data_IF_428896872596
#
_entry.id   IF_428896872596
#
_cell.length_a   1.000
_cell.length_b   1.000
_cell.length_c   1.000
_cell.angle_alpha   90.00
_cell.angle_beta   90.00
_cell.angle_gamma   90.00
#
_symmetry.space_group_name_H-M   'P 1'
#
loop_
_entity.id
_entity.type
_entity.pdbx_description
1 polymer ?
#
# COMPACT_ATOMS: atom_id res chain seq x y z
N UNK A 1 32.58 20.64 16.56
CA UNK A 1 31.72 20.87 15.71
C UNK A 1 30.52 20.93 16.59
N UNK A 2 30.09 22.36 16.66
CA UNK A 2 28.50 22.35 17.46
C UNK A 2 27.32 21.13 17.17
N UNK A 3 27.26 20.68 17.79
CA UNK A 3 25.69 19.57 17.28
C UNK A 3 24.70 20.52 16.97
N UNK A 4 24.52 20.56 15.68
CA UNK A 4 23.13 21.74 15.16
C UNK A 4 21.94 21.07 15.83
N UNK A 5 21.52 21.51 16.73
CA UNK A 5 19.98 21.05 16.85
C UNK A 5 18.82 20.52 16.05
N UNK A 6 18.80 19.29 15.94
CA UNK A 6 17.89 19.05 15.24
C UNK A 6 16.72 19.53 15.61
N UNK A 7 15.69 19.74 14.23
CA UNK A 7 14.24 20.60 14.29
C UNK A 7 13.39 19.66 14.30
N UNK A 8 12.52 20.48 15.47
CA UNK A 8 11.44 19.55 16.31
C UNK A 8 10.69 19.65 15.16
N UNK A 9 9.51 18.10 15.15
CA UNK A 9 8.70 17.91 14.06
C UNK A 9 7.28 17.98 14.49
N UNK A 10 6.57 17.96 13.60
CA UNK A 10 4.99 17.95 14.28
C UNK A 10 4.47 17.01 12.66
N UNK A 11 3.38 16.01 12.90
CA UNK A 11 2.85 15.01 12.27
C UNK A 11 1.17 15.01 12.19
N UNK A 12 0.92 15.67 11.22
CA UNK A 12 -0.67 16.41 10.88
C UNK A 12 -1.54 14.69 10.27
N UNK A 13 -2.32 14.29 11.32
CA UNK A 13 -2.46 13.45 10.53
C UNK A 13 -1.90 11.92 11.50
N UNK A 14 -2.64 10.38 12.51
CA UNK A 14 -1.72 9.85 13.42
C UNK A 14 -2.41 8.45 12.76
N UNK A 15 -2.89 8.24 11.54
CA UNK A 15 -3.41 6.60 10.81
C UNK A 15 -2.21 6.33 10.35
N UNK A 16 -2.84 5.09 9.42
CA UNK A 16 -1.50 4.41 9.37
C UNK A 16 -0.16 4.37 8.78
N UNK A 17 -0.18 5.69 8.16
CA UNK A 17 1.09 6.20 7.80
C UNK A 17 1.87 7.15 8.89
N UNK A 18 1.05 8.33 9.56
CA UNK A 18 1.74 9.66 10.28
C UNK A 18 1.92 8.97 11.25
N UNK A 19 1.19 8.13 12.10
CA UNK A 19 1.82 6.91 13.39
C UNK A 19 3.35 6.10 13.59
N UNK A 20 3.41 5.74 12.23
CA UNK A 20 4.41 5.39 12.03
C UNK A 20 5.98 6.41 11.73
N UNK A 21 5.20 7.27 10.72
CA UNK A 21 6.54 8.74 10.71
C UNK A 21 6.72 9.22 11.72
N UNK A 22 6.00 9.52 12.59
CA UNK A 22 6.33 10.55 13.96
C UNK A 22 6.66 8.81 14.76
N UNK A 23 6.46 7.87 14.99
CA UNK A 23 7.53 7.07 15.78
C UNK A 23 8.84 7.20 15.23
N UNK A 24 9.21 6.40 13.85
CA UNK A 24 10.32 6.44 13.19
C UNK A 24 11.25 7.86 13.19
N UNK A 25 10.76 9.22 13.01
CA UNK A 25 11.17 10.39 13.75
C UNK A 25 11.82 10.34 14.79
N UNK A 26 10.88 9.99 16.45
CA UNK A 26 11.22 9.75 17.10
C UNK A 26 12.53 9.00 17.68
N UNK A 27 12.00 7.59 16.63
CA UNK A 27 13.22 7.14 17.54
C UNK A 27 14.80 7.54 17.14
N UNK A 28 14.62 8.27 15.74
CA UNK A 28 15.96 9.03 15.01
C UNK A 28 16.37 10.15 15.78
N UNK A 29 15.40 10.79 17.06
CA UNK A 29 16.18 11.20 18.05
C UNK A 29 15.30 13.12 17.65
N UNK A 30 14.34 13.02 16.99
CA UNK A 30 13.66 14.23 16.96
C UNK A 30 12.89 14.03 17.88
N UNK A 31 12.30 15.89 18.16
CA UNK A 31 11.46 16.19 19.43
C UNK A 31 10.21 15.87 18.30
N UNK A 32 8.99 14.98 18.31
CA UNK A 32 8.12 14.46 17.69
C UNK A 32 6.41 15.21 18.20
N UNK A 33 5.64 15.92 17.77
CA UNK A 33 4.20 15.96 18.15
C UNK A 33 3.32 15.48 17.46
N UNK A 34 2.35 14.14 17.05
CA UNK A 34 1.42 14.05 16.43
C UNK A 34 0.22 15.30 16.92
N UNK A 35 -0.63 15.38 15.63
CA UNK A 35 -2.02 15.99 15.60
C UNK A 35 -3.04 15.38 14.88
N UNK A 36 -3.74 15.21 15.63
CA UNK A 36 -4.95 14.93 14.91
C UNK A 36 -6.09 15.28 15.47
N UNK A 37 -7.26 15.02 14.80
CA UNK A 37 -8.75 15.32 14.82
C UNK A 37 -9.38 14.17 15.65
N UNK A 38 -8.85 12.61 15.64
CA UNK A 38 -9.47 11.61 16.53
C UNK A 38 -8.86 11.28 17.80
N UNK A 39 -9.81 12.23 18.95
CA UNK A 39 -9.45 11.82 20.24
C UNK A 39 -8.81 10.30 20.56
N UNK A 40 -9.25 9.66 20.21
CA UNK A 40 -8.73 8.00 20.28
C UNK A 40 -7.13 7.66 20.44
N UNK A 41 -6.93 8.46 18.65
CA UNK A 41 -5.65 8.09 18.18
C UNK A 41 -4.66 8.82 19.18
N UNK A 42 -4.99 10.23 19.52
CA UNK A 42 -3.92 11.09 20.51
C UNK A 42 -4.25 10.33 21.30
N UNK A 43 -5.14 9.71 22.51
CA UNK A 43 -4.84 9.39 23.37
C UNK A 43 -4.34 7.93 23.68
N UNK A 44 -4.24 7.17 22.48
CA UNK A 44 -3.56 5.79 22.25
C UNK A 44 -2.18 5.55 21.97
N UNK A 45 -1.79 7.15 21.21
CA UNK A 45 -0.81 7.67 21.36
C UNK A 45 0.37 8.25 22.11
N UNK A 46 -0.22 8.97 23.08
CA UNK A 46 -0.01 9.49 24.17
C UNK A 46 -0.04 8.17 25.48
N UNK A 47 -0.89 7.21 25.07
CA UNK A 47 -0.48 6.14 26.11
C UNK A 47 0.67 5.12 25.83
N UNK A 48 1.16 5.42 24.48
CA UNK A 48 2.10 4.45 24.45
C UNK A 48 1.69 3.37 23.39
N UNK A 49 0.82 3.18 23.22
CA UNK A 49 0.27 2.32 21.91
C UNK A 49 -1.18 2.37 20.95
N UNK A 50 -1.08 2.01 20.26
CA UNK A 50 -1.58 2.74 18.91
C UNK A 50 -2.34 1.08 18.46
N UNK A 51 -3.61 1.88 18.20
CA UNK A 51 -4.33 0.70 17.27
C UNK A 51 -4.52 0.19 16.15
N UNK A 52 -3.00 0.01 15.62
CA UNK A 52 -2.77 0.12 14.27
C UNK A 52 -1.56 -1.09 14.36
N UNK A 53 -2.17 -1.67 13.17
CA UNK A 53 -1.08 -3.16 13.31
C UNK A 53 0.10 -2.87 11.94
N UNK A 54 0.97 -2.69 12.50
CA UNK A 54 2.30 -2.32 12.05
C UNK A 54 3.40 -3.05 12.66
N UNK A 55 4.10 -3.69 11.73
CA UNK A 55 5.48 -4.19 12.63
C UNK A 55 6.27 -3.09 13.10
N UNK A 56 6.57 -3.83 14.99
CA UNK A 56 7.59 -2.55 15.39
C UNK A 56 7.05 -1.16 15.79
N UNK A 57 5.86 -0.86 15.63
CA UNK A 57 5.45 0.44 15.81
C UNK A 57 5.16 1.15 17.56
N UNK A 58 4.73 -0.19 17.90
CA UNK A 58 3.89 0.24 19.20
C UNK A 58 5.20 -0.61 20.26
N UNK A 59 6.53 -0.63 19.62
CA UNK A 59 8.01 -0.63 19.91
C UNK A 59 8.90 0.41 20.44
N UNK A 60 8.98 1.24 18.93
CA UNK A 60 9.18 2.13 18.74
C UNK A 60 8.55 3.30 19.61
N UNK A 61 7.29 3.28 19.94
CA UNK A 61 6.01 4.81 20.30
C UNK A 61 6.82 4.25 22.03
N UNK A 62 6.63 3.13 22.20
CA UNK A 62 7.07 3.06 23.80
C UNK A 62 8.50 3.45 24.33
N UNK A 63 9.03 3.03 23.72
CA UNK A 63 10.68 3.33 23.80
C UNK A 63 11.19 4.63 23.47
N UNK A 64 10.02 5.77 22.66
CA UNK A 64 10.08 6.90 23.00
C UNK A 64 9.88 7.98 23.31
N UNK A 65 8.96 7.94 24.39
CA UNK A 65 7.89 8.35 24.84
C UNK A 65 8.06 9.93 25.42
N UNK A 66 9.37 10.04 25.68
CA UNK A 66 10.27 11.07 26.01
C UNK A 66 10.21 12.23 24.86
N UNK A 67 10.18 11.59 23.80
CA UNK A 67 10.25 12.66 22.62
C UNK A 67 8.98 12.65 22.00
N UNK A 68 7.66 11.98 21.85
CA UNK A 68 6.64 11.68 20.89
C UNK A 68 5.82 11.94 22.40
N UNK A 69 4.72 13.10 21.59
CA UNK A 69 3.55 13.25 21.90
C UNK A 69 2.19 13.42 21.45
N UNK A 70 1.17 13.54 21.77
CA UNK A 70 0.56 14.03 20.75
C UNK A 70 -1.06 14.92 20.88
N UNK A 71 -1.47 15.72 20.39
CA UNK A 71 -2.25 17.07 21.00
C UNK A 71 -3.73 16.79 19.75
N UNK A 72 -4.91 17.31 19.83
CA UNK A 72 -5.88 17.77 19.26
C UNK A 72 -5.66 19.48 18.76
N UNK A 73 -4.23 20.70 19.72
CA UNK A 73 -4.28 21.67 19.35
C UNK A 73 -3.53 21.59 18.65
N UNK A 74 -4.01 22.57 17.24
CA UNK A 74 -3.09 22.74 16.42
C UNK A 74 -1.88 24.24 16.57
N UNK A 75 -1.94 24.93 17.52
CA UNK A 75 -1.30 26.10 17.96
C UNK A 75 -0.17 24.98 18.91
N UNK A 76 -0.54 24.47 19.97
CA UNK A 76 0.40 23.73 20.38
C UNK A 76 1.27 22.71 19.48
N UNK A 77 0.32 21.88 18.68
CA UNK A 77 1.98 21.03 17.54
C UNK A 77 2.71 22.33 17.10
N UNK A 78 2.14 23.08 16.04
CA UNK A 78 2.76 24.20 15.36
C UNK A 78 3.52 24.78 16.32
N UNK A 79 3.49 25.34 17.53
CA UNK A 79 4.41 26.18 18.95
C UNK A 79 5.93 25.06 19.01
N UNK A 80 5.33 23.92 19.03
CA UNK A 80 6.42 23.35 19.41
C UNK A 80 7.44 22.40 18.19
N UNK A 81 7.30 22.73 16.89
CA UNK A 81 7.60 22.40 15.68
C UNK A 81 8.18 23.32 14.84
N UNK A 82 9.14 22.88 14.33
CA UNK A 82 10.14 23.77 13.20
C UNK A 82 9.48 23.22 11.44
N UNK A 83 9.11 21.94 11.35
CA UNK A 83 8.17 21.56 10.52
C UNK A 83 7.13 20.76 10.77
N UNK A 84 6.36 20.83 9.94
CA UNK A 84 4.96 20.08 10.32
C UNK A 84 4.66 19.52 8.74
N UNK A 85 4.57 17.52 8.99
CA UNK A 85 4.52 16.77 8.07
C UNK A 85 3.05 16.55 7.95
N UNK A 86 2.36 16.40 6.49
CA UNK A 86 0.98 16.59 6.70
C UNK A 86 0.16 14.96 5.80
N UNK A 87 -0.01 14.06 6.71
CA UNK A 87 -0.50 12.75 6.49
C UNK A 87 -1.64 12.75 6.58
N UNK A 88 -2.84 13.47 5.33
CA UNK A 88 -4.67 13.14 5.77
C UNK A 88 -4.89 12.12 4.53
N UNK A 89 -5.79 11.91 4.47
CA UNK A 89 -6.76 11.07 3.22
C UNK A 89 -6.89 11.81 2.00
N UNK A 90 -7.08 11.38 1.00
CA UNK A 90 -7.33 11.99 0.16
C UNK A 90 -8.12 11.23 -0.93
N UNK A 91 -9.26 10.57 -0.29
CA UNK A 91 -10.30 10.09 -1.15
C UNK A 91 -10.65 10.26 -2.70
N UNK A 92 -10.46 9.13 -3.56
CA UNK A 92 -10.48 9.96 -5.14
C UNK A 92 -12.21 10.00 -4.90
N UNK A 93 -12.87 10.80 -5.74
CA UNK A 93 -14.34 11.49 -6.14
C UNK A 93 -14.81 10.16 -7.36
N UNK A 94 -16.21 10.72 -7.88
CA UNK A 94 -17.10 9.48 -9.32
C UNK A 94 -15.82 9.48 -10.05
N UNK A 95 -15.01 10.62 -10.40
CA UNK A 95 -14.32 11.29 -11.34
C UNK A 95 -12.64 10.21 -11.26
N UNK A 96 -12.29 9.72 -10.56
CA UNK A 96 -11.21 9.19 -10.30
C UNK A 96 -9.89 10.24 -9.77
N UNK A 97 -10.63 11.46 -9.87
CA UNK A 97 -9.47 12.21 -9.43
C UNK A 97 -9.43 12.16 -7.44
N UNK A 98 -8.26 12.66 -6.92
CA UNK A 98 -8.31 13.11 -5.70
C UNK A 98 -8.75 14.04 -5.04
N UNK A 99 -9.59 14.09 -4.02
CA UNK A 99 -10.07 15.22 -3.33
C UNK A 99 -9.10 15.56 -2.17
N UNK A 100 -9.00 16.49 -2.53
CA UNK A 100 -7.87 18.30 -1.21
C UNK A 100 -9.07 18.04 -0.06
N UNK A 101 -9.96 18.17 0.16
CA UNK A 101 -10.78 18.92 0.96
C UNK A 101 -9.94 18.27 2.78
N UNK A 102 -9.34 17.59 2.74
CA UNK A 102 -8.71 16.94 3.98
C UNK A 102 -7.57 17.79 4.39
N UNK A 103 -6.40 17.72 3.19
CA UNK A 103 -5.21 18.67 3.02
C UNK A 103 -5.73 20.13 2.86
N UNK A 104 -6.96 20.78 2.30
CA UNK A 104 -6.78 22.03 2.17
C UNK A 104 -7.53 21.92 3.89
N UNK A 105 -8.20 21.31 4.55
CA UNK A 105 -8.97 21.51 5.87
C UNK A 105 -7.95 21.70 6.99
N UNK A 106 -6.21 20.94 6.77
CA UNK A 106 -5.15 20.75 7.33
C UNK A 106 -4.34 22.50 7.24
N UNK A 107 -4.36 23.10 5.78
CA UNK A 107 -3.55 23.74 5.76
C UNK A 107 -4.34 25.40 6.23
N UNK A 108 -5.73 25.33 6.13
CA UNK A 108 -6.62 26.14 7.35
C UNK A 108 -6.14 26.10 8.74
N UNK A 109 -6.29 25.10 9.39
CA UNK A 109 -6.04 24.46 10.56
C UNK A 109 -4.45 24.76 10.92
N UNK A 110 -3.72 24.62 10.15
CA UNK A 110 -2.00 24.62 10.33
C UNK A 110 -2.09 26.17 10.33
N UNK A 111 -2.79 26.92 9.14
CA UNK A 111 -2.05 28.21 8.94
C UNK A 111 -2.53 29.42 10.13
N UNK A 112 -3.90 29.13 10.15
CA UNK A 112 -4.56 29.66 11.46
C UNK A 112 -3.44 29.71 12.80
N UNK A 113 -2.92 28.32 12.80
CA UNK A 113 -1.85 28.55 14.07
C UNK A 113 -0.49 29.42 13.68
N UNK A 114 -0.06 29.13 12.38
CA UNK A 114 1.20 29.76 11.69
C UNK A 114 1.20 31.48 12.33
N UNK A 115 0.16 31.80 11.85
CA UNK A 115 -0.29 33.19 11.96
C UNK A 115 0.40 33.90 13.22
N UNK A 116 0.25 33.31 14.35
CA UNK A 116 0.76 33.37 15.73
C UNK A 116 2.50 33.17 15.95
N UNK A 117 2.84 32.06 15.26
CA UNK A 117 4.24 31.96 14.79
C UNK A 117 4.89 32.80 14.29
N UNK A 118 6.26 32.93 15.74
CA UNK A 118 7.53 33.31 14.85
C UNK A 118 8.74 32.78 14.53
N UNK A 119 9.14 33.09 13.58
CA UNK A 119 9.81 32.50 12.57
C UNK A 119 9.75 31.56 11.41
N UNK A 120 10.64 30.64 10.79
CA UNK A 120 10.45 29.85 9.59
C UNK A 120 9.80 28.91 10.13
N UNK A 121 8.75 28.33 8.96
CA UNK A 121 8.27 27.00 9.67
C UNK A 121 8.04 26.20 8.13
N UNK A 122 8.59 24.98 8.47
CA UNK A 122 8.20 24.49 7.21
C UNK A 122 7.06 23.35 7.04
N UNK A 123 6.04 23.62 5.86
CA UNK A 123 5.03 22.36 6.18
C UNK A 123 5.65 21.58 4.78
N UNK A 124 5.15 20.42 5.11
CA UNK A 124 5.13 19.46 4.18
C UNK A 124 3.85 18.31 3.70
N UNK A 125 3.31 18.32 2.18
CA UNK A 125 2.61 17.73 2.00
C UNK A 125 3.46 16.15 1.51
N UNK A 126 2.84 15.07 2.71
CA UNK A 126 2.99 14.10 2.23
C UNK A 126 2.01 12.89 1.76
N UNK A 127 0.18 13.49 1.89
CA UNK A 127 -0.59 13.26 1.01
C UNK A 127 -0.53 13.21 -0.52
N UNK A 128 -0.82 11.95 -0.92
CA UNK A 128 -1.10 11.88 -2.43
C UNK A 128 -1.85 12.76 -2.75
N UNK A 129 -1.69 13.94 -3.91
CA UNK A 129 -2.51 14.62 -4.55
C UNK A 129 -2.16 14.39 -5.96
N UNK A 130 -2.83 15.36 -6.88
CA UNK A 130 -3.01 15.51 -8.13
C UNK A 130 -2.19 16.92 -8.42
N UNK A 131 -1.14 16.40 -9.96
CA UNK A 131 -0.24 17.13 -10.11
C UNK A 131 -0.89 18.49 -10.74
N UNK A 132 0.18 19.51 -10.12
CA UNK A 132 -0.03 20.95 -10.18
C UNK A 132 -1.00 21.27 -8.59
N UNK A 133 -1.24 20.55 -7.62
CA UNK A 133 -2.33 21.07 -6.60
C UNK A 133 -1.24 21.93 -5.53
N UNK A 134 0.24 20.94 -5.41
CA UNK A 134 1.01 21.73 -4.17
C UNK A 134 0.64 23.55 -4.57
N UNK A 135 1.47 23.47 -5.88
CA UNK A 135 2.02 24.79 -6.37
C UNK A 135 0.60 25.83 -6.44
N UNK A 136 -0.48 24.94 -6.45
CA UNK A 136 -1.62 26.17 -6.35
C UNK A 136 -2.89 26.02 -5.13
N UNK A 137 -3.79 25.19 -5.02
CA UNK A 137 -4.63 25.41 -4.17
C UNK A 137 -3.77 25.39 -2.71
N UNK A 138 -3.17 24.50 -2.65
CA UNK A 138 -2.65 23.95 -1.13
C UNK A 138 -1.84 25.10 -0.70
N UNK A 139 -1.12 25.45 -1.41
CA UNK A 139 0.09 27.08 -1.72
C UNK A 139 -1.28 28.00 -0.93
N UNK A 140 -2.38 28.45 -1.74
CA UNK A 140 -3.09 29.81 -1.52
C UNK A 140 -3.86 29.51 -0.62
N UNK A 141 -4.01 28.30 -0.13
CA UNK A 141 -4.98 28.08 1.08
C UNK A 141 -3.77 28.06 2.86
N UNK A 142 -2.55 27.75 2.35
CA UNK A 142 -1.85 27.83 3.34
C UNK A 142 -1.47 29.06 4.03
N UNK A 143 -1.47 30.03 2.82
CA UNK A 143 -0.47 31.60 2.34
C UNK A 143 -2.11 32.35 3.07
N UNK A 144 -3.36 32.29 2.97
CA UNK A 144 -4.42 32.64 3.08
C UNK A 144 -4.83 33.01 4.46
N UNK A 145 -4.53 31.07 5.00
CA UNK A 145 -4.58 31.12 6.33
C UNK A 145 -3.80 31.75 7.50
N UNK A 146 -2.34 31.70 7.39
CA UNK A 146 -1.67 32.12 8.16
C UNK A 146 -1.16 33.92 7.42
N UNK A 147 -1.35 34.56 6.54
CA UNK A 147 -1.23 35.62 6.36
C UNK A 147 0.15 35.82 5.64
N UNK A 148 0.95 34.66 5.45
CA UNK A 148 2.62 34.78 5.43
C UNK A 148 2.39 34.38 3.91
N UNK A 149 3.94 34.43 3.44
CA UNK A 149 4.25 33.80 2.12
C UNK A 149 5.07 32.93 1.85
N UNK A 150 4.75 31.72 1.05
CA UNK A 150 5.51 30.93 1.08
C UNK A 150 6.88 31.33 0.31
N UNK A 151 8.10 30.72 0.34
CA UNK A 151 9.61 31.00 0.07
C UNK A 151 10.01 31.86 1.25
N UNK A 152 10.05 33.28 1.76
CA UNK A 152 10.49 34.08 2.54
C UNK A 152 10.24 33.30 3.46
N UNK A 153 9.21 33.48 4.21
CA UNK A 153 8.55 33.12 5.69
C UNK A 153 8.00 31.51 6.16
N UNK A 154 7.88 30.83 5.08
CA UNK A 154 7.35 29.46 5.32
C UNK A 154 8.10 28.66 4.03
N UNK A 155 8.27 27.52 4.63
CA UNK A 155 9.16 26.04 3.55
C UNK A 155 7.51 25.32 3.00
N UNK A 156 7.52 25.40 1.47
CA UNK A 156 6.66 24.11 1.68
C UNK A 156 6.88 23.21 0.47
N UNK A 157 6.61 22.04 1.05
CA UNK A 157 7.30 21.10 0.32
C UNK A 157 5.93 19.86 -0.41
N UNK A 158 6.76 19.74 -1.37
CA UNK A 158 5.70 17.99 -1.53
C UNK A 158 6.53 16.86 -1.29
N UNK A 159 6.36 15.60 -0.37
CA UNK A 159 7.14 14.37 -0.54
C UNK A 159 6.39 13.21 -0.23
N UNK A 160 5.88 12.53 -1.32
CA UNK A 160 5.11 11.63 -0.76
C UNK A 160 5.89 9.96 -0.74
N UNK A 161 5.58 9.17 -0.27
CA UNK A 161 5.98 7.70 0.73
C UNK A 161 5.60 6.81 -0.57
N UNK A 162 6.56 6.31 -0.92
CA UNK A 162 6.98 4.95 -1.52
C UNK A 162 6.66 3.55 -0.53
N UNK A 163 5.47 3.68 -0.12
CA UNK A 163 5.62 2.92 1.31
C UNK A 163 4.35 1.52 1.01
N UNK A 164 4.25 0.44 1.75
CA UNK A 164 3.82 -0.76 1.30
C UNK A 164 2.94 -0.95 3.25
N UNK A 165 2.10 -0.93 2.89
CA UNK A 165 1.46 -1.16 4.32
C UNK A 165 1.77 -2.93 4.95
N UNK A 166 1.68 -2.67 5.78
CA UNK A 166 2.75 -4.28 6.90
C UNK A 166 4.38 -4.42 6.68
N UNK A 167 4.83 -3.09 6.21
CA UNK A 167 6.42 -2.47 5.79
C UNK A 167 6.88 -0.98 6.27
N UNK A 168 5.62 -0.24 6.13
CA UNK A 168 5.95 0.78 6.52
C UNK A 168 7.09 1.48 7.57
N UNK A 169 7.26 1.07 8.74
CA UNK A 169 8.59 1.53 9.63
C UNK A 169 10.18 0.86 9.06
N UNK A 170 9.60 -0.30 8.44
CA UNK A 170 11.33 -0.31 7.64
C UNK A 170 11.50 0.37 6.33
N UNK A 171 10.16 0.54 5.11
CA UNK A 171 10.47 1.25 4.35
C UNK A 171 10.72 2.98 4.54
N UNK A 172 10.87 3.34 5.84
CA UNK A 172 10.72 4.70 6.00
C UNK A 172 12.33 4.34 7.05
N UNK A 173 12.58 3.95 7.31
CA UNK A 173 14.12 3.49 7.56
C UNK A 173 15.04 3.32 6.34
N UNK A 174 15.00 2.56 5.65
CA UNK A 174 15.51 2.33 4.18
C UNK A 174 14.51 2.41 3.08
N UNK A 175 14.35 3.54 2.41
CA UNK A 175 13.95 3.79 1.45
C UNK A 175 15.06 3.76 0.34
N UNK A 176 14.12 3.22 -0.85
CA UNK A 176 14.78 3.53 -2.33
C UNK A 176 15.58 4.76 -2.71
N UNK A 177 14.67 5.62 -2.39
CA UNK A 177 15.10 6.81 -2.90
C UNK A 177 14.14 8.42 -2.11
N UNK A 178 14.12 9.08 -1.94
CA UNK A 178 13.53 10.43 -1.20
C UNK A 178 13.60 11.63 -2.52
N UNK A 179 11.64 11.80 -3.00
CA UNK A 179 11.50 12.64 -3.92
C UNK A 179 10.72 14.02 -3.02
N UNK A 180 11.55 14.71 -3.21
CA UNK A 180 11.47 16.10 -3.05
C UNK A 180 10.84 17.52 -3.75
N UNK A 181 9.30 17.78 -3.62
CA UNK A 181 8.80 18.98 -4.92
C UNK A 181 8.98 20.23 -3.81
N UNK A 182 9.63 21.04 -4.13
CA UNK A 182 10.76 22.45 -2.87
C UNK A 182 9.47 23.48 -3.65
N UNK A 183 9.19 24.24 -2.50
CA UNK A 183 9.14 25.60 -2.98
C UNK A 183 10.53 26.61 -3.51
N UNK A 184 11.21 26.36 -2.45
CA UNK A 184 12.55 27.11 -2.48
C UNK A 184 13.58 26.52 -1.77
N UNK A 185 14.86 26.52 -2.10
CA UNK A 185 16.29 25.63 -2.07
C UNK A 185 16.15 25.17 -0.47
N UNK A 186 16.00 26.61 0.15
CA UNK A 186 15.87 26.65 2.08
C UNK A 186 14.83 25.37 2.34
N UNK A 187 13.71 25.33 2.09
CA UNK A 187 12.92 24.46 2.35
C UNK A 187 13.18 22.51 2.19
N UNK A 188 13.54 22.45 0.93
CA UNK A 188 14.35 21.66 -0.27
C UNK A 188 15.58 20.77 1.28
N UNK A 189 16.47 21.68 1.25
CA UNK A 189 17.54 21.48 2.74
C UNK A 189 17.23 20.69 3.66
N UNK A 190 16.48 21.51 3.89
CA UNK A 190 15.79 21.17 5.30
C UNK A 190 15.17 20.14 5.63
N UNK A 191 13.86 19.86 4.28
CA UNK A 191 13.46 18.31 4.17
C UNK A 191 14.69 17.64 3.79
N UNK A 192 15.26 17.41 2.74
CA UNK A 192 16.97 16.48 2.95
C UNK A 192 17.92 16.37 4.19
N UNK A 193 17.91 17.27 5.07
CA UNK A 193 18.18 17.23 6.53
C UNK A 193 17.61 16.21 7.40
N UNK A 194 16.48 16.15 7.33
CA UNK A 194 15.46 15.61 8.43
C UNK A 194 15.48 13.86 7.67
N UNK A 195 15.56 13.64 6.58
CA UNK A 195 15.52 12.38 6.05
C UNK A 195 17.05 11.82 5.82
N UNK A 196 18.13 12.43 5.67
CA UNK A 196 19.12 12.27 6.14
C UNK A 196 19.61 11.77 7.81
N UNK A 197 19.02 12.24 8.20
CA UNK A 197 18.67 12.22 9.75
C UNK A 197 18.15 10.66 10.10
N UNK A 198 16.75 10.75 9.62
CA UNK A 198 15.84 9.54 9.86
C UNK A 198 16.41 8.22 9.05
N UNK A 199 17.11 8.29 7.84
CA UNK A 199 17.44 7.30 7.45
C UNK A 199 18.47 6.26 7.60
N UNK A 200 19.13 5.06 8.05
CA UNK A 200 19.64 4.22 8.45
C UNK A 200 20.62 4.53 7.17
N UNK A 201 20.36 4.41 5.76
CA UNK A 201 20.86 4.46 4.33
C UNK A 201 21.13 5.82 4.47
N UNK A 202 21.92 6.66 3.51
CA UNK A 202 21.72 7.45 2.61
C UNK A 202 21.08 7.59 1.54
N UNK A 203 19.97 7.37 1.18
CA UNK A 203 19.14 7.22 -0.37
C UNK A 203 19.42 8.00 -1.19
N UNK A 204 19.48 7.75 -2.22
CA UNK A 204 19.46 9.17 -3.11
C UNK A 204 18.00 10.04 -2.93
N UNK A 205 18.52 11.44 -3.02
CA UNK A 205 17.30 12.50 -2.64
C UNK A 205 16.95 13.51 -3.89
N UNK A 206 16.23 13.10 -4.88
CA UNK A 206 15.65 13.70 -6.20
C UNK A 206 14.83 14.86 -5.78
N UNK A 207 15.43 16.04 -5.94
CA UNK A 207 15.13 17.52 -5.59
C UNK A 207 14.17 18.09 -7.11
N UNK A 208 13.13 18.73 -6.55
CA UNK A 208 12.51 18.88 -8.00
C UNK A 208 11.20 20.10 -8.37
N UNK A 209 10.80 20.61 -8.81
CA UNK A 209 9.66 21.65 -8.45
C UNK A 209 8.17 20.64 -8.17
N UNK A 210 7.32 20.97 -7.15
CA UNK A 210 6.11 20.48 -7.33
C UNK A 210 5.33 19.51 -8.10
N UNK A 211 5.39 20.09 -9.39
CA UNK A 211 4.43 18.86 -10.54
C UNK A 211 5.02 18.06 -10.87
N UNK A 212 6.60 18.52 -11.40
CA UNK A 212 7.41 16.82 -11.61
C UNK A 212 6.85 15.91 -10.08
N UNK A 213 7.29 16.41 -9.37
CA UNK A 213 6.98 15.46 -7.62
C UNK A 213 6.07 15.11 -7.84
N UNK A 214 4.74 15.59 -8.01
CA UNK A 214 3.62 15.04 -8.16
C UNK A 214 3.26 14.23 -9.25
N UNK A 215 3.41 14.24 -10.13
CA UNK A 215 3.42 13.23 -11.38
C UNK A 215 4.36 12.23 -11.33
N UNK A 216 5.50 12.45 -10.60
CA UNK A 216 6.69 11.21 -10.81
C UNK A 216 5.84 10.14 -9.37
N UNK A 217 5.54 10.74 -8.09
CA UNK A 217 4.33 10.07 -7.45
C UNK A 217 3.63 8.96 -8.00
N UNK A 218 2.34 9.69 -8.66
CA UNK A 218 1.74 8.52 -9.51
C UNK A 218 2.17 7.64 -10.66
N UNK A 219 3.54 8.09 -11.37
CA UNK A 219 3.87 7.73 -12.17
C UNK A 219 4.50 6.40 -11.45
N UNK A 220 5.41 6.02 -10.73
CA UNK A 220 5.92 5.27 -10.42
C UNK A 220 5.11 3.73 -9.94
N UNK A 221 3.33 4.25 -9.11
CA UNK A 221 2.46 3.20 -8.78
C UNK A 221 2.15 2.80 -10.15
N UNK A 222 1.71 3.76 -11.22
CA UNK A 222 1.38 3.28 -12.30
C UNK A 222 2.41 2.41 -13.91
N UNK A 223 3.56 2.82 -13.22
CA UNK A 223 4.98 1.83 -13.86
C UNK A 223 4.72 0.65 -13.37
N UNK A 224 4.82 0.28 -12.09
CA UNK A 224 4.80 -0.53 -10.67
C UNK A 224 3.50 -1.59 -11.60
N UNK A 225 2.01 -1.08 -11.90
CA UNK A 225 1.34 -1.41 -12.15
C UNK A 225 1.42 -2.29 -13.28
N UNK A 226 1.87 -1.54 -14.19
CA UNK A 226 2.04 -2.05 -15.80
C UNK A 226 2.86 -3.47 -15.67
N UNK A 227 4.23 -2.91 -14.73
CA UNK A 227 4.90 -4.35 -14.95
C UNK A 227 4.47 -6.02 -14.15
N UNK A 228 3.32 -5.58 -12.97
CA UNK A 228 2.45 -6.71 -12.68
C UNK A 228 1.77 -6.98 -13.70
N UNK A 229 1.14 -6.42 -14.10
CA UNK A 229 0.23 -6.87 -15.51
C UNK A 229 1.17 -7.74 -16.88
N UNK A 230 2.03 -6.92 -17.59
CA UNK A 230 2.84 -7.65 -18.55
C UNK A 230 3.18 -9.20 -17.86
N UNK A 231 3.31 -9.26 -16.61
CA UNK A 231 3.95 -10.47 -16.18
C UNK A 231 2.69 -11.56 -15.72
N UNK A 232 1.16 -11.09 -15.87
CA UNK A 232 0.66 -11.73 -15.79
C UNK A 232 -0.14 -11.55 -17.35
N UNK A 233 -0.11 -10.87 -18.15
CA UNK A 233 -0.39 -11.41 -19.48
C UNK A 233 0.42 -12.40 -19.98
N UNK A 234 2.32 -12.31 -19.45
CA UNK A 234 3.07 -13.34 -19.65
C UNK A 234 2.45 -14.61 -19.14
N UNK A 235 1.94 -14.89 -18.22
CA UNK A 235 1.04 -15.65 -17.41
C UNK A 235 0.14 -16.24 -18.36
N UNK A 236 -0.76 -16.19 -18.54
CA UNK A 236 -2.14 -15.99 -19.15
C UNK A 236 -1.99 -16.59 -20.90
N UNK A 237 -0.74 -15.96 -21.45
CA UNK A 237 0.48 -16.55 -22.60
C UNK A 237 0.43 -18.32 -22.20
N UNK A 238 1.39 -18.16 -21.16
CA UNK A 238 2.54 -19.50 -20.49
C UNK A 238 1.22 -20.61 -20.58
N UNK A 239 0.24 -20.29 -20.22
CA UNK A 239 -0.57 -21.28 -19.49
C UNK A 239 -1.35 -22.14 -21.12
N UNK A 240 -1.22 -21.68 -21.77
CA UNK A 240 -2.04 -22.19 -23.25
C UNK A 240 -0.07 -22.85 -24.11
N UNK A 241 0.72 -22.78 -23.68
CA UNK A 241 1.92 -23.36 -24.34
C UNK A 241 2.48 -24.71 -23.81
N UNK A 242 2.43 -25.77 -24.22
CA UNK A 242 2.83 -26.93 -23.29
C UNK A 242 4.40 -26.52 -23.07
N UNK A 243 4.87 -27.07 -21.62
CA UNK A 243 5.76 -26.39 -21.32
C UNK A 243 6.31 -25.57 -20.91
N UNK A 244 5.94 -23.96 -21.26
CA UNK A 244 6.07 -22.92 -20.86
C UNK A 244 6.25 -22.77 -19.33
N UNK A 245 6.91 -21.33 -18.92
CA UNK A 245 6.56 -21.47 -17.47
C UNK A 245 7.17 -20.06 -16.81
N UNK A 246 6.11 -19.17 -16.77
CA UNK A 246 5.74 -17.95 -16.81
C UNK A 246 7.44 -17.28 -15.43
N UNK A 247 7.83 -18.10 -14.79
CA UNK A 247 8.45 -17.47 -13.62
C UNK A 247 10.40 -17.95 -14.68
N UNK A 248 10.45 -18.62 -15.32
CA UNK A 248 11.12 -19.13 -16.42
C UNK A 248 11.60 -17.54 -17.14
N UNK A 249 10.59 -17.57 -17.52
CA UNK A 249 10.43 -16.62 -18.63
C UNK A 249 10.61 -14.69 -18.20
N UNK A 250 10.23 -14.65 -16.95
CA UNK A 250 10.32 -13.59 -16.37
C UNK A 250 11.69 -12.84 -15.01
N UNK A 251 12.03 -14.13 -15.32
CA UNK A 251 13.39 -14.58 -14.20
C UNK A 251 14.36 -14.23 -15.54
N UNK A 252 14.42 -14.62 -16.84
CA UNK A 252 15.12 -14.12 -17.91
C UNK A 252 15.09 -13.04 -18.45
N UNK A 253 14.13 -12.39 -18.70
CA UNK A 253 13.09 -10.87 -18.43
C UNK A 253 14.21 -9.59 -17.90
N UNK A 254 13.62 -10.45 -16.48
CA UNK A 254 14.32 -9.46 -15.21
C UNK A 254 16.41 -9.17 -14.85
N UNK A 255 16.62 -10.64 -15.84
CA UNK A 255 18.27 -10.39 -15.64
C UNK A 255 18.32 -9.33 -16.57
N UNK A 256 17.86 -8.49 -17.63
CA UNK A 256 18.34 -7.60 -18.35
C UNK A 256 17.91 -6.07 -17.07
N UNK A 257 19.68 -5.36 -16.97
CA UNK A 257 19.20 -4.76 -16.34
C UNK A 257 18.37 -3.32 -16.97
N UNK A 258 18.43 -3.25 -18.22
CA UNK A 258 17.26 -2.31 -18.53
C UNK A 258 15.62 -2.27 -17.83
N UNK A 259 15.01 -3.76 -17.50
CA UNK A 259 14.03 -4.26 -17.27
C UNK A 259 14.19 -3.98 -15.65
N UNK A 260 15.25 -4.76 -14.98
CA UNK A 260 15.43 -5.10 -14.00
C UNK A 260 14.18 -6.60 -13.14
N UNK A 261 14.56 -7.22 -12.18
CA UNK A 261 13.53 -8.18 -11.71
C UNK A 261 12.02 -7.93 -10.69
N UNK A 262 12.37 -6.60 -10.10
CA UNK A 262 11.20 -6.22 -9.30
C UNK A 262 9.71 -6.17 -10.17
N UNK A 263 8.83 -6.76 -9.35
CA UNK A 263 7.04 -6.72 -9.69
C UNK A 263 6.87 -7.46 -11.01
N UNK A 264 8.01 -8.35 -11.47
CA UNK A 264 7.87 -9.35 -13.14
C UNK A 264 7.18 -10.80 -12.18
N UNK A 265 6.06 -10.61 -11.61
CA UNK A 265 5.81 -11.95 -10.90
C UNK A 265 4.64 -12.18 -11.75
N UNK A 266 3.99 -13.51 -12.47
CA UNK A 266 2.65 -13.66 -13.26
C UNK A 266 2.46 -14.72 -11.75
N UNK A 267 0.74 -13.72 -11.18
CA UNK A 267 0.32 -14.34 -9.83
C UNK A 267 -1.33 -13.97 -10.41
N UNK A 268 -1.67 -13.29 -9.54
CA UNK A 268 -3.25 -12.71 -9.38
C UNK A 268 -3.01 -11.09 -10.30
N UNK A 269 -3.94 -10.86 -9.75
CA UNK A 269 -3.73 -9.31 -10.09
C UNK A 269 -3.31 -8.17 -8.83
N UNK A 270 -3.15 -6.71 -9.53
CA UNK A 270 -2.80 -5.87 -8.22
C UNK A 270 -4.04 -5.22 -7.52
N UNK A 271 -4.25 -5.38 -5.98
CA UNK A 271 -5.16 -4.61 -5.46
C UNK A 271 -4.33 -4.11 -4.10
N UNK A 272 -5.37 -3.48 -3.19
CA UNK A 272 -4.89 -2.38 -2.42
C UNK A 272 -5.36 -1.02 -2.13
N UNK A 273 -5.04 -0.36 -1.65
CA UNK A 273 -5.42 1.20 -1.87
C UNK A 273 -5.11 1.75 -2.54
N UNK A 274 -4.09 1.85 -3.37
CA UNK A 274 -2.96 2.59 -3.47
C UNK A 274 -2.62 2.51 -5.10
N UNK A 275 -2.83 0.93 -5.46
CA UNK A 275 -2.57 0.77 -7.25
C UNK A 275 -3.59 1.23 -8.03
N UNK A 276 -4.84 0.14 -7.63
CA UNK A 276 -5.84 0.65 -8.55
C UNK A 276 -6.20 2.13 -8.50
N UNK A 277 -6.38 2.61 -7.68
CA UNK A 277 -6.50 4.25 -7.03
C UNK A 277 -5.61 5.20 -8.36
N UNK A 278 -4.59 4.85 -7.75
CA UNK A 278 -3.77 5.76 -8.77
C UNK A 278 -3.57 5.54 -10.29
N UNK A 279 -3.66 4.64 -11.09
CA UNK A 279 -3.84 3.90 -12.07
C UNK A 279 -4.91 4.91 -12.50
N UNK A 280 -5.75 4.68 -11.95
CA UNK A 280 -7.23 5.48 -12.37
C UNK A 280 -7.06 6.78 -12.38
N UNK A 281 -6.97 7.35 -11.37
CA UNK A 281 -6.29 8.83 -11.53
C UNK A 281 -5.22 9.40 -12.17
N UNK A 282 -4.55 9.07 -12.95
CA UNK A 282 -3.27 8.90 -13.75
C UNK A 282 -3.97 8.95 -15.23
N UNK A 283 -4.92 8.20 -15.72
CA UNK A 283 -6.01 8.44 -16.36
C UNK A 283 -6.56 9.53 -16.67
N UNK A 284 -7.32 9.39 -15.81
CA UNK A 284 -8.26 10.68 -15.48
C UNK A 284 -8.13 12.08 -15.76
N UNK A 285 -6.60 12.20 -14.95
CA UNK A 285 -5.79 13.48 -15.13
C UNK A 285 -5.08 13.27 -16.58
N UNK A 286 -4.80 12.59 -17.30
CA UNK A 286 -4.44 12.41 -18.71
C UNK A 286 -5.62 13.27 -19.58
N UNK A 287 -6.77 12.52 -19.21
CA UNK A 287 -7.95 12.92 -19.97
C UNK A 287 -8.26 14.35 -19.72
N UNK A 288 -8.40 14.85 -18.52
CA UNK A 288 -8.34 16.77 -18.05
C UNK A 288 -7.50 17.38 -18.61
N UNK A 289 -6.58 16.85 -19.26
CA UNK A 289 -5.30 17.79 -19.80
C UNK A 289 -5.35 17.31 -21.26
N UNK A 290 -5.91 16.94 -21.86
CA UNK A 290 -5.97 16.01 -23.65
C UNK A 290 -4.97 15.54 -23.78
N UNK A 291 -4.32 14.71 -22.35
CA UNK A 291 -3.44 13.78 -22.98
C UNK A 291 -3.81 12.26 -23.31
N UNK A 292 -3.26 11.59 -23.19
CA UNK A 292 -3.60 10.25 -23.52
C UNK A 292 -3.01 9.02 -22.24
N UNK A 293 -3.50 8.31 -21.92
CA UNK A 293 -2.92 7.19 -20.77
C UNK A 293 -3.23 5.93 -20.91
N UNK A 294 -3.34 5.71 -22.05
CA UNK A 294 -3.10 4.22 -23.14
C UNK A 294 -2.90 2.90 -22.21
N UNK A 295 -1.28 3.01 -21.47
CA UNK A 295 -0.64 2.05 -21.06
C UNK A 295 -1.52 2.30 -19.53
N UNK A 296 -1.72 2.91 -18.56
CA UNK A 296 -2.24 2.89 -17.19
C UNK A 296 -3.92 2.40 -18.17
N UNK A 297 -4.55 2.66 -19.00
CA UNK A 297 -5.83 1.80 -19.19
C UNK A 297 -5.94 0.23 -19.75
N UNK A 298 -4.95 0.33 -20.09
CA UNK A 298 -4.43 -1.31 -20.75
C UNK A 298 -3.95 -2.25 -19.33
N UNK A 299 -3.40 -1.31 -18.69
CA UNK A 299 -3.10 -1.97 -16.91
C UNK A 299 -4.29 -2.55 -16.91
N UNK A 300 -4.96 -1.49 -16.00
CA UNK A 300 -6.12 -1.46 -15.43
C UNK A 300 -6.91 -3.00 -16.35
N UNK A 301 -7.38 -2.66 -17.48
CA UNK A 301 -7.91 -3.71 -18.12
C UNK A 301 -7.64 -5.30 -17.98
N UNK A 302 -5.98 -5.25 -17.79
CA UNK A 302 -5.56 -6.48 -17.87
C UNK A 302 -5.47 -6.91 -16.34
N UNK A 303 -5.55 -6.00 -15.26
CA UNK A 303 -5.79 -6.40 -14.32
C UNK A 303 -6.63 -7.00 -13.71
N UNK A 304 -8.07 -5.96 -14.23
CA UNK A 304 -9.45 -6.82 -14.13
C UNK A 304 -9.82 -7.86 -14.64
N UNK A 305 -8.86 -8.39 -16.06
CA UNK A 305 -9.50 -9.54 -16.59
C UNK A 305 -9.28 -11.30 -15.83
N UNK A 306 -7.92 -10.56 -15.00
CA UNK A 306 -7.43 -11.81 -14.01
C UNK A 306 -8.54 -12.55 -13.43
N UNK A 307 -9.65 -11.49 -12.65
CA UNK A 307 -10.74 -12.53 -11.99
C UNK A 307 -11.69 -13.46 -12.85
N UNK A 308 -11.59 -12.93 -14.27
CA UNK A 308 -12.36 -13.74 -15.29
C UNK A 308 -11.39 -14.82 -15.85
N UNK A 309 -10.43 -14.64 -15.77
CA UNK A 309 -9.22 -15.80 -16.27
C UNK A 309 -9.22 -16.75 -14.93
N UNK A 310 -9.22 -16.11 -13.85
CA UNK A 310 -9.12 -17.34 -12.74
C UNK A 310 -10.61 -18.10 -12.40
N UNK A 311 -11.48 -17.43 -12.79
CA UNK A 311 -13.03 -17.77 -12.42
C UNK A 311 -13.11 -18.92 -13.93
N UNK A 312 -12.63 -18.44 -14.91
CA UNK A 312 -12.58 -19.66 -16.15
C UNK A 312 -11.67 -20.53 -15.87
N UNK A 313 -10.53 -20.23 -15.08
CA UNK A 313 -9.78 -21.68 -14.47
C UNK A 313 -10.54 -22.45 -13.91
N UNK A 314 -11.07 -22.29 -12.93
CA UNK A 314 -11.43 -22.77 -11.56
C UNK A 314 -12.89 -24.06 -12.05
N UNK A 315 -13.65 -23.12 -13.02
CA UNK A 315 -14.73 -24.02 -14.08
C UNK A 315 -14.07 -25.14 -14.72
N UNK A 316 -13.00 -25.24 -15.09
CA UNK A 316 -12.39 -26.94 -15.48
C UNK A 316 -12.49 -27.55 -14.89
N UNK A 317 -12.09 -27.30 -13.50
CA UNK A 317 -11.97 -28.16 -12.36
C UNK A 317 -13.18 -28.84 -11.43
N UNK A 318 -14.03 -27.67 -11.68
CA UNK A 318 -15.22 -27.56 -10.50
C UNK A 318 -16.66 -27.17 -10.67
N UNK A 319 -17.48 -27.17 -10.66
CA UNK A 319 -18.79 -27.50 -11.49
C UNK A 319 -19.95 -26.56 -9.69
N UNK A 320 -21.25 -25.62 -9.84
CA UNK A 320 -21.48 -25.31 -9.38
C UNK A 320 -21.99 -26.40 -8.01
N UNK A 321 -22.28 -26.02 -7.09
CA UNK A 321 -22.38 -27.15 -5.60
C UNK A 321 -20.83 -27.46 -4.92
N UNK A 322 -19.81 -27.06 -6.18
CA UNK A 322 -18.18 -27.63 -5.35
C UNK A 322 -18.07 -26.98 -4.17
N UNK A 323 -17.86 -27.80 -3.08
CA UNK A 323 -16.87 -26.41 -2.33
C UNK A 323 -15.49 -26.17 -2.54
N UNK A 324 -15.34 -25.13 -2.45
CA UNK A 324 -13.93 -24.50 -2.97
C UNK A 324 -13.63 -23.59 -1.25
N UNK A 325 -12.21 -23.81 -0.82
CA UNK A 325 -11.51 -23.20 -0.41
C UNK A 325 -10.70 -22.72 -0.58
N UNK A 326 -10.83 -21.39 -0.39
CA UNK A 326 -9.56 -19.88 -0.44
C UNK A 326 -8.66 -19.92 0.67
N UNK A 327 -7.27 -19.99 0.19
CA UNK A 327 -6.24 -19.26 1.37
C UNK A 327 -5.74 -18.41 1.13
N UNK A 328 -6.44 -16.77 2.31
CA UNK A 328 -5.46 -15.91 2.04
C UNK A 328 -6.69 -14.81 0.97
N UNK A 329 -7.14 -13.75 1.87
CA UNK A 329 -8.02 -12.72 0.95
C UNK A 329 -7.32 -11.13 1.61
N UNK A 330 -6.26 -11.27 1.84
CA UNK A 330 -5.62 -9.91 1.86
C UNK A 330 -5.13 -9.79 0.73
N UNK A 331 -4.93 -8.36 0.26
CA UNK A 331 -4.42 -8.15 -1.03
C UNK A 331 -2.60 -8.16 -1.00
N UNK A 332 -2.32 -8.42 -0.02
CA UNK A 332 -0.78 -8.90 0.47
C UNK A 332 -1.00 -9.57 1.30
N UNK A 333 0.12 -10.61 1.62
CA UNK A 333 0.61 -10.54 2.89
C UNK A 333 0.65 -9.67 3.67
N UNK A 334 1.06 -10.04 5.46
CA UNK A 334 1.25 -9.08 6.50
C UNK A 334 0.35 -8.00 7.03
N UNK A 335 -0.57 -7.90 6.11
CA UNK A 335 -1.79 -6.78 6.39
C UNK A 335 -3.17 -7.56 6.36
N UNK A 336 -4.25 -6.71 7.00
CA UNK A 336 -5.53 -6.83 7.44
C UNK A 336 -6.70 -6.32 6.14
N UNK A 337 -5.52 -5.78 5.11
CA UNK A 337 -6.79 -5.02 4.21
C UNK A 337 -7.17 -5.71 3.00
N UNK A 338 -8.69 -6.12 2.82
CA UNK A 338 -9.37 -6.55 1.75
C UNK A 338 -9.22 -5.55 0.27
N UNK A 339 -9.27 -4.13 0.83
CA UNK A 339 -9.75 -3.37 -0.58
C UNK A 339 -9.15 -3.82 -1.96
N UNK A 340 -9.91 -3.38 -2.70
CA UNK A 340 -9.22 -4.24 -3.95
C UNK A 340 -8.70 -5.39 -4.36
N UNK A 341 -8.69 -6.28 -3.20
CA UNK A 341 -8.42 -7.35 -3.24
C UNK A 341 -9.08 -8.59 -4.50
N UNK A 342 -7.75 -9.08 -5.34
CA UNK A 342 -8.13 -10.08 -6.39
C UNK A 342 -8.65 -11.32 -5.49
N UNK A 343 -8.48 -11.38 -4.51
CA UNK A 343 -9.40 -12.72 -3.59
C UNK A 343 -10.45 -12.85 -3.35
N UNK A 344 -10.74 -11.59 -2.64
CA UNK A 344 -12.33 -11.05 -2.31
C UNK A 344 -13.21 -11.15 -3.16
N UNK A 345 -12.49 -10.39 -4.34
CA UNK A 345 -13.67 -10.61 -5.49
C UNK A 345 -13.79 -11.57 -6.48
N UNK A 346 -12.62 -12.69 -6.47
CA UNK A 346 -12.81 -14.26 -6.94
C UNK A 346 -13.51 -14.86 -5.79
N UNK A 347 -13.55 -14.29 -5.02
CA UNK A 347 -14.65 -15.14 -3.54
C UNK A 347 -15.74 -14.94 -4.21
N UNK A 348 -16.20 -13.83 -4.24
CA UNK A 348 -17.56 -12.86 -5.00
C UNK A 348 -17.85 -13.42 -5.98
N UNK A 349 -17.59 -13.59 -6.80
CA UNK A 349 -16.93 -14.39 -7.97
C UNK A 349 -18.06 -15.78 -8.38
N UNK A 350 -17.16 -16.41 -7.21
CA UNK A 350 -17.06 -17.95 -7.30
C UNK A 350 -18.76 -18.62 -6.69
N UNK A 351 -19.26 -17.76 -5.54
CA UNK A 351 -20.01 -17.83 -4.92
C UNK A 351 -21.17 -17.43 -5.72
N UNK A 352 -21.10 -16.00 -6.54
CA UNK A 352 -22.18 -15.88 -7.03
C UNK A 352 -22.13 -16.81 -8.50
N UNK A 353 -21.77 -17.53 -8.72
CA UNK A 353 -21.34 -18.72 -10.12
C UNK A 353 -22.31 -20.30 -9.12
N UNK A 354 -22.50 -20.03 -7.78
CA UNK A 354 -23.10 -21.50 -7.18
C UNK A 354 -22.16 -22.35 -6.87
N UNK A 355 -20.93 -21.64 -6.57
CA UNK A 355 -19.92 -22.59 -5.22
C UNK A 355 -20.19 -22.73 -4.09
N UNK A 356 -20.03 -23.61 -3.59
CA UNK A 356 -19.81 -23.47 -1.70
C UNK A 356 -18.21 -22.31 -1.58
N UNK A 357 -18.28 -21.33 -1.50
CA UNK A 357 -17.19 -20.64 -0.94
C UNK A 357 -16.85 -20.77 0.51
N UNK A 358 -15.33 -21.49 0.93
CA UNK A 358 -14.90 -21.54 2.08
C UNK A 358 -13.32 -20.53 2.42
N UNK A 359 -13.55 -19.62 3.19
CA UNK A 359 -12.40 -18.93 3.29
C UNK A 359 -11.52 -18.34 4.50
N UNK A 360 -10.17 -18.08 4.48
CA UNK A 360 -9.55 -18.31 5.60
C UNK A 360 -8.36 -17.49 4.98
N UNK A 361 -8.22 -16.32 6.09
CA UNK A 361 -6.80 -15.66 6.38
C UNK A 361 -6.33 -15.30 7.43
N UNK A 362 -4.83 -15.28 8.22
CA UNK A 362 -4.31 -14.75 9.40
C UNK A 362 -5.03 -13.52 9.75
N UNK A 363 -4.99 -12.66 9.38
CA UNK A 363 -5.36 -11.41 9.45
C UNK A 363 -6.53 -11.03 8.89
N UNK A 364 -6.88 -11.00 8.09
CA UNK A 364 -8.20 -10.46 7.08
C UNK A 364 -9.20 -11.12 7.16
N UNK A 365 -9.46 -12.13 7.41
CA UNK A 365 -10.77 -13.02 7.48
C UNK A 365 -12.04 -12.69 7.82
N UNK A 366 -12.08 -11.32 9.06
CA UNK A 366 -13.22 -11.35 9.60
C UNK A 366 -13.40 -9.54 8.82
N UNK A 367 -12.47 -9.55 8.06
CA UNK A 367 -12.61 -7.95 7.42
C UNK A 367 -13.33 -8.16 5.66
N UNK A 368 -12.87 -9.46 5.41
CA UNK A 368 -13.21 -10.22 4.28
C UNK A 368 -14.50 -10.52 4.53
N UNK A 369 -15.19 -11.33 5.14
CA UNK A 369 -16.41 -11.91 5.93
C UNK A 369 -16.93 -10.02 5.61
N UNK A 370 -16.91 -9.60 6.31
CA UNK A 370 -17.58 -8.05 6.24
C UNK A 370 -18.16 -7.87 4.77
N UNK A 371 -17.12 -7.99 4.40
CA UNK A 371 -17.68 -7.52 2.41
C UNK A 371 -18.43 -8.43 1.92
N UNK A 372 -17.77 -9.41 2.07
CA UNK A 372 -18.78 -10.77 1.47
C UNK A 372 -19.72 -11.11 2.05
N UNK A 373 -20.53 -11.12 3.17
CA UNK A 373 -21.66 -11.24 3.70
C UNK A 373 -21.59 -12.57 3.90
N UNK A 374 -22.71 -13.19 3.34
CA UNK A 374 -23.39 -14.44 3.61
C UNK A 374 -23.18 -15.61 2.63
N UNK A 375 -22.39 -15.29 1.53
CA UNK A 375 -21.80 -15.68 0.42
C UNK A 375 -21.03 -16.64 0.39
N UNK A 376 -20.09 -16.30 1.60
CA UNK A 376 -18.54 -17.26 2.37
C UNK A 376 -18.96 -17.77 3.50
N UNK A 377 -18.59 -18.85 3.83
CA UNK A 377 -18.25 -19.17 5.02
C UNK A 377 -16.38 -18.94 5.67
N UNK A 378 -16.31 -18.49 7.02
CA UNK A 378 -15.06 -18.72 7.07
C UNK A 378 -14.29 -19.67 8.32
N UNK A 379 -13.63 -20.23 7.64
CA UNK A 379 -12.83 -21.89 8.24
C UNK A 379 -12.19 -21.46 9.64
N UNK A 380 -12.54 -21.99 10.26
CA UNK A 380 -11.31 -21.89 11.95
C UNK A 380 -10.55 -22.04 12.03
N UNK A 381 -9.88 -22.91 10.84
CA UNK A 381 -8.29 -23.37 10.71
C UNK A 381 -8.23 -24.14 9.53
N UNK A 382 -6.92 -23.84 8.92
CA UNK A 382 -6.16 -24.08 7.34
C UNK A 382 -6.96 -25.92 7.46
N UNK A 383 -5.93 -26.68 8.41
CA UNK A 383 -6.18 -27.91 8.37
C UNK A 383 -7.61 -28.17 8.09
N UNK A 384 -8.99 -27.90 8.99
CA UNK A 384 -10.19 -27.89 8.68
C UNK A 384 -11.02 -27.60 7.28
N UNK A 385 -10.43 -26.50 6.68
CA UNK A 385 -10.81 -26.33 5.53
C UNK A 385 -10.16 -26.82 4.29
N UNK A 386 -8.97 -26.95 4.61
CA UNK A 386 -8.06 -28.19 3.39
C UNK A 386 -8.65 -29.31 3.65
N UNK A 387 -8.96 -29.59 4.90
CA UNK A 387 -9.59 -31.27 4.60
C UNK A 387 -11.03 -31.36 4.40
N UNK A 388 -12.13 -30.56 4.02
CA UNK A 388 -13.24 -30.54 4.08
C UNK A 388 -13.45 -29.92 2.42
N UNK A 389 -12.24 -29.59 1.80
CA UNK A 389 -12.79 -28.65 0.40
C UNK A 389 -12.56 -29.75 -0.76
N UNK A 390 -13.21 -29.69 -1.89
CA UNK A 390 -12.94 -30.46 -3.32
C UNK A 390 -11.58 -29.39 -4.11
N UNK A 391 -11.98 -28.92 -4.11
CA UNK A 391 -10.73 -27.78 -4.96
C UNK A 391 -10.33 -26.40 -3.41
N UNK A 392 -8.76 -26.45 -4.05
CA UNK A 392 -8.24 -26.07 -2.65
C UNK A 392 -7.67 -24.26 -3.80
N UNK A 393 -7.72 -23.31 -3.26
CA UNK A 393 -6.54 -21.83 -3.98
C UNK A 393 -5.79 -21.25 -2.97
N UNK A 394 -4.61 -21.28 -3.41
CA UNK A 394 -3.82 -20.53 -2.55
C UNK A 394 -3.90 -18.81 -3.19
N UNK A 395 -4.35 -18.34 -2.52
CA UNK A 395 -4.82 -16.88 -3.40
C UNK A 395 -3.83 -16.12 -2.77
N UNK A 396 -2.72 -15.45 -1.59
CA UNK A 396 -2.39 -14.82 -0.81
C UNK A 396 -1.00 -15.90 -0.54
N UNK A 397 0.24 -15.23 -0.90
CA UNK A 397 1.30 -16.06 -0.48
C UNK A 397 1.75 -15.62 1.29
N UNK A 398 0.82 -15.84 1.94
CA UNK A 398 1.43 -15.79 3.10
C UNK A 398 1.81 -17.11 4.03
N UNK A 399 3.19 -16.76 4.76
CA UNK A 399 4.18 -17.89 4.95
C UNK A 399 3.40 -18.64 5.42
N UNK A 400 2.64 -18.78 6.20
CA UNK A 400 2.05 -19.88 7.18
C UNK A 400 1.34 -21.11 6.10
N UNK A 401 1.33 -20.21 5.30
CA UNK A 401 0.56 -21.46 4.20
C UNK A 401 1.39 -22.51 3.51
N UNK A 402 3.02 -21.87 3.86
CA UNK A 402 4.16 -23.39 3.76
C UNK A 402 3.80 -24.42 4.39
N UNK A 403 3.15 -24.45 5.71
CA UNK A 403 3.20 -25.20 6.63
C UNK A 403 1.88 -26.08 6.20
N UNK A 404 1.20 -25.85 5.29
CA UNK A 404 -0.35 -26.54 4.90
C UNK A 404 0.57 -28.52 4.22
N UNK A 405 -0.31 -29.00 5.80
CA UNK A 405 0.75 -30.67 5.59
C UNK A 405 -0.25 -31.60 4.16
N UNK A 406 0.52 -31.99 3.00
CA UNK A 406 -0.01 -32.83 2.42
C UNK A 406 -1.22 -34.01 2.95
N UNK A 407 -1.04 -34.45 4.32
CA UNK A 407 -1.52 -35.51 4.37
C UNK A 407 -3.34 -34.56 4.77
N UNK A 408 -3.68 -33.51 4.76
CA UNK A 408 -4.60 -32.97 4.76
C UNK A 408 -5.35 -32.73 3.66
N UNK A 409 -4.52 -33.10 2.16
CA UNK A 409 -5.07 -33.43 0.82
C UNK A 409 -5.51 -34.67 0.53
N UNK A 410 -5.40 -35.92 1.43
CA UNK A 410 -5.64 -37.25 1.13
C UNK A 410 -7.58 -37.28 1.08
N UNK A 411 -8.12 -37.96 0.16
CA UNK A 411 -8.88 -38.41 0.39
C UNK A 411 -9.71 -39.63 0.04
N UNK A 412 -10.82 -39.83 0.95
CA UNK A 412 -11.11 -41.23 0.89
C UNK A 412 -11.71 -41.96 -0.32
N UNK A 413 -12.03 -41.03 -1.20
CA UNK A 413 -12.48 -42.00 -2.41
C UNK A 413 -11.42 -42.33 -3.23
N UNK A 414 -9.92 -42.14 -2.89
CA UNK A 414 -8.75 -42.00 -3.80
C UNK A 414 -8.89 -41.17 -4.69
N UNK A 415 -9.26 -39.84 -5.09
CA UNK A 415 -9.50 -38.77 -6.17
C UNK A 415 -8.07 -38.22 -5.13
N UNK A 416 -7.28 -36.93 -6.04
CA UNK A 416 -6.59 -36.49 -5.78
C UNK A 416 -6.86 -34.75 -5.67
N UNK A 417 -6.26 -34.28 -4.47
CA UNK A 417 -7.45 -33.08 -4.60
C UNK A 417 -6.39 -32.09 -5.95
N UNK A 418 -7.74 -31.49 -6.04
CA UNK A 418 -7.04 -30.19 -7.17
C UNK A 418 -6.87 -28.87 -6.25
N UNK A 419 -5.26 -28.38 -6.62
CA UNK A 419 -5.00 -27.67 -5.67
C UNK A 419 -4.49 -26.19 -6.89
N UNK A 420 -4.85 -24.85 -7.08
CA UNK A 420 -4.29 -24.01 -7.49
C UNK A 420 -3.60 -23.02 -6.66
N UNK A 421 -1.90 -22.85 -7.06
CA UNK A 421 -1.66 -22.41 -5.85
C UNK A 421 -0.45 -20.97 -6.86
N UNK A 422 -1.72 -20.18 -6.71
CA UNK A 422 -1.47 -19.03 -7.62
C UNK A 422 -0.29 -18.28 -7.39
N UNK A 423 0.70 -18.29 -6.13
CA UNK A 423 1.85 -17.58 -5.59
C UNK A 423 2.88 -18.50 -5.98
N UNK A 424 2.97 -19.64 -6.24
CA UNK A 424 3.83 -21.19 -5.80
C UNK A 424 4.37 -21.15 -4.17
N UNK A 425 3.07 -21.02 -3.42
CA UNK A 425 3.37 -20.41 -1.44
C UNK A 425 3.56 -22.40 -1.35
N UNK A 426 3.51 -23.18 -1.53
CA UNK A 426 3.09 -24.61 -1.58
C UNK A 426 4.97 -25.27 -2.06
N UNK A 427 5.33 -25.98 -0.22
CA UNK A 427 6.72 -26.65 -1.11
C UNK A 427 6.39 -28.04 -2.07
N UNK A 428 6.95 -28.12 -2.99
CA UNK A 428 6.10 -29.02 -3.71
C UNK A 428 6.43 -30.36 -3.73
N UNK A 429 7.80 -31.00 -2.77
CA UNK A 429 7.32 -31.88 -2.37
C UNK A 429 6.35 -32.52 -1.41
N UNK A 430 6.35 -33.70 -1.50
CA UNK A 430 5.05 -34.54 -0.82
C UNK A 430 3.90 -34.26 -1.00
N UNK A 431 3.36 -33.48 -1.83
CA UNK A 431 1.82 -33.37 -2.65
C UNK A 431 1.77 -34.13 -3.72
N UNK A 432 2.69 -34.71 -4.74
CA UNK A 432 2.56 -35.30 -5.97
C UNK A 432 1.59 -36.41 -5.19
N UNK A 433 1.55 -37.28 -4.36
CA UNK A 433 1.00 -38.31 -4.03
C UNK A 433 -0.77 -38.10 -3.76
N UNK A 434 -0.71 -37.08 -3.22
CA UNK A 434 -2.08 -36.39 -2.55
C UNK A 434 -2.78 -35.22 -3.40
N UNK A 435 -2.69 -34.55 -3.87
CA UNK A 435 -3.01 -33.43 -5.00
C UNK A 435 -2.18 -33.47 -6.23
N UNK A 436 -2.94 -32.54 -7.03
CA UNK A 436 -2.56 -31.96 -8.39
C UNK A 436 -2.44 -30.86 -8.29
N UNK A 437 -1.43 -30.00 -7.97
CA UNK A 437 -0.93 -28.40 -7.84
C UNK A 437 -1.06 -28.13 -9.11
N UNK A 438 -1.45 -26.91 -9.22
CA UNK A 438 -1.11 -26.43 -10.80
C UNK A 438 -1.30 -25.18 -10.19
N UNK A 439 0.37 -24.05 -11.33
CA UNK A 439 0.67 -22.94 -10.69
C UNK A 439 0.53 -21.99 -11.99
N UNK A 440 -0.43 -20.54 -11.82
CA UNK A 440 -0.58 -19.73 -12.98
C UNK A 440 0.74 -19.89 -14.12
N UNK A 441 0.31 -19.65 -14.85
CA UNK A 441 1.73 -19.44 -15.92
C UNK A 441 2.34 -20.81 -16.34
N UNK A 442 2.02 -21.93 -15.74
CA UNK A 442 2.89 -22.96 -16.08
C UNK A 442 1.57 -24.17 -17.03
N UNK A 443 2.41 -24.35 -18.46
CA UNK A 443 1.58 -24.91 -19.89
C UNK A 443 1.52 -26.39 -19.43
N UNK A 444 0.15 -26.82 -19.91
CA UNK A 444 -0.68 -27.79 -19.24
C UNK A 444 -0.74 -28.47 -20.62
#
# INVERSE_FOLDING_TARGET
MTSATLPRVSVVGLGKLGAPLAAVLASRGFSVVGLDVNKTLVDAMNAGKMPIVEPQLNELIAANRERLSATMDANEAVQKSDASFVIVPTPSDSTGFFSNRFVLQAMETLGKALKAKKGYHMVVITSTVMPGTTGTEIKAALEKASGREVGPDLGLCYNPEFIALGSVVRDMLFPDSILIGESDAKAGDMLQTIYLQMCEKKPPVQRMNFVNAELTKISVNTYVTTKISYANMLADICDRIPGADVDAVTKALGADTRIGSKYLKGAMGYGGPCFPRDNVAFAAFARKIGARADVAEATDRINNYQIDRLSGLVSKFARAGTRITILGLSYKPQTPVVEESHSVKLAAKLADAGYVVVVHDPLAQDAAISVLGDKVVGASSIEGAVRECDLLIVATGWPQYKEVNPAWCKRNNGQRLTVLDLWRTLPVDGFADVADVLYLGSGY
#
